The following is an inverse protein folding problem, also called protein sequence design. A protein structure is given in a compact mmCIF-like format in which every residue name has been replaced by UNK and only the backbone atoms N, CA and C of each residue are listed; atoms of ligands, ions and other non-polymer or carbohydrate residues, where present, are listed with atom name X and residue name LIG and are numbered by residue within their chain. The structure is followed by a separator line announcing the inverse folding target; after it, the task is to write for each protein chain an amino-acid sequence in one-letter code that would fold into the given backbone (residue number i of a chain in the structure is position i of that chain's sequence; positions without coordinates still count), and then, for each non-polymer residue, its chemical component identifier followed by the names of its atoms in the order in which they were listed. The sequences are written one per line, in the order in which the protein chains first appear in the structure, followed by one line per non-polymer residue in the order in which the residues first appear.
data_IF_812319676224
#
_entry.id   IF_812319676224
#
_cell.length_a   1.000
_cell.length_b   1.000
_cell.length_c   1.000
_cell.angle_alpha   90.00
_cell.angle_beta   90.00
_cell.angle_gamma   90.00
#
_symmetry.space_group_name_H-M   'P 1'
#
loop_
_entity.id
_entity.type
_entity.pdbx_description
1 polymer ?
#
# COMPACT_ATOMS: atom_id res chain seq x y z
N UNK A 1 6.97 -9.42 -9.57
CA UNK A 1 7.56 -10.79 -10.18
C UNK A 1 7.26 -11.80 -9.40
N UNK A 2 7.53 -11.56 -7.98
CA UNK A 2 6.56 -12.85 -7.11
C UNK A 2 5.69 -13.72 -7.54
N UNK A 3 4.34 -12.99 -7.71
CA UNK A 3 3.27 -13.49 -8.25
C UNK A 3 3.16 -13.89 -9.64
N UNK A 4 4.03 -13.37 -10.33
CA UNK A 4 3.38 -13.95 -11.84
C UNK A 4 4.66 -15.24 -11.69
N UNK A 5 5.85 -15.52 -11.07
CA UNK A 5 6.78 -16.74 -10.95
C UNK A 5 5.61 -17.93 -10.01
N UNK A 6 5.05 -17.21 -8.95
CA UNK A 6 4.15 -18.06 -8.07
C UNK A 6 2.75 -18.74 -9.40
N UNK A 7 2.17 -17.84 -9.56
CA UNK A 7 1.42 -18.27 -11.35
C UNK A 7 1.72 -19.02 -11.83
N UNK A 8 2.52 -19.23 -12.68
CA UNK A 8 3.69 -19.80 -13.47
C UNK A 8 4.51 -20.90 -12.91
N UNK A 9 5.15 -20.98 -11.93
CA UNK A 9 5.22 -22.45 -10.97
C UNK A 9 3.93 -23.30 -10.91
N UNK A 10 2.57 -22.81 -10.51
CA UNK A 10 1.93 -23.68 -9.82
C UNK A 10 0.97 -24.00 -11.57
N UNK A 11 0.81 -23.53 -12.24
CA UNK A 11 0.49 -24.23 -13.87
C UNK A 11 1.36 -24.54 -14.56
N UNK A 12 2.50 -24.71 -14.05
CA UNK A 12 4.04 -26.07 -14.70
C UNK A 12 3.82 -27.19 -13.80
N UNK A 13 3.77 -27.03 -12.12
CA UNK A 13 3.31 -28.14 -11.75
C UNK A 13 2.31 -28.82 -11.75
N UNK A 14 0.81 -28.23 -12.20
CA UNK A 14 -0.28 -29.06 -12.74
C UNK A 14 -0.04 -29.87 -13.70
N UNK A 15 0.67 -29.04 -14.96
CA UNK A 15 0.88 -29.85 -16.16
C UNK A 15 1.89 -31.00 -15.98
N UNK A 16 2.87 -30.85 -15.29
CA UNK A 16 4.07 -32.25 -15.27
C UNK A 16 3.07 -33.11 -14.50
N UNK A 17 2.69 -33.11 -13.66
CA UNK A 17 2.05 -33.97 -12.49
C UNK A 17 0.76 -34.79 -12.90
N UNK A 18 -0.09 -33.76 -13.65
CA UNK A 18 -1.11 -35.23 -14.48
C UNK A 18 -0.58 -36.02 -15.23
N UNK A 19 0.43 -36.02 -16.08
CA UNK A 19 0.46 -37.28 -16.84
C UNK A 19 1.42 -38.41 -16.27
N UNK A 20 2.11 -37.77 -15.15
CA UNK A 20 2.62 -38.78 -14.26
C UNK A 20 1.27 -39.69 -13.35
N UNK A 21 0.46 -39.38 -12.49
CA UNK A 21 -0.35 -40.15 -12.01
C UNK A 21 -0.86 -40.38 -12.77
N UNK A 22 -1.46 -40.05 -14.38
CA UNK A 22 -1.96 -41.02 -15.12
C UNK A 22 -1.22 -42.46 -15.38
N UNK A 23 -0.18 -42.02 -15.70
CA UNK A 23 0.95 -43.43 -16.03
C UNK A 23 0.77 -44.69 -14.84
N UNK A 24 0.60 -43.89 -13.30
CA UNK A 24 0.62 -44.59 -12.11
C UNK A 24 -0.67 -45.27 -12.25
N UNK A 25 -1.51 -44.28 -12.31
CA UNK A 25 -3.28 -45.04 -12.31
C UNK A 25 -4.15 -45.81 -13.33
N UNK A 26 -3.44 -45.49 -14.06
CA UNK A 26 -3.51 -45.82 -15.66
C UNK A 26 -5.46 -46.45 -15.88
N UNK A 27 -5.97 -45.42 -15.55
CA UNK A 27 -7.71 -45.89 -15.26
C UNK A 27 -7.75 -45.76 -16.64
N UNK A 28 -8.95 -46.34 -17.05
CA UNK A 28 -9.56 -46.11 -18.50
C UNK A 28 -10.64 -44.98 -18.19
N UNK A 29 -11.13 -44.28 -19.64
CA UNK A 29 -12.07 -43.35 -19.70
C UNK A 29 -13.36 -44.14 -20.26
N UNK A 30 -14.48 -43.65 -19.38
CA UNK A 30 -15.63 -44.46 -20.09
C UNK A 30 -15.70 -44.52 -21.30
N UNK A 31 -16.15 -45.75 -21.40
CA UNK A 31 -16.69 -45.45 -23.24
C UNK A 31 -15.10 -45.96 -24.22
N UNK A 32 -13.77 -46.22 -23.59
CA UNK A 32 -12.72 -47.35 -24.18
C UNK A 32 -13.26 -48.01 -24.65
N UNK A 33 -12.75 -48.36 -26.21
CA UNK A 33 -13.20 -49.67 -26.48
C UNK A 33 -11.70 -49.69 -27.00
N UNK A 34 -11.12 -51.27 -27.59
CA UNK A 34 -10.04 -51.93 -27.97
C UNK A 34 -9.21 -51.02 -29.13
N UNK A 35 -9.71 -50.50 -29.99
CA UNK A 35 -9.43 -49.93 -31.44
C UNK A 35 -9.38 -48.52 -31.41
N UNK A 36 -9.83 -47.73 -30.26
CA UNK A 36 -8.93 -46.02 -29.60
C UNK A 36 -7.78 -46.44 -28.47
N UNK A 37 -6.75 -45.94 -28.84
CA UNK A 37 -6.03 -45.85 -27.88
C UNK A 37 -6.69 -44.44 -26.66
N UNK A 38 -6.66 -45.30 -25.54
CA UNK A 38 -7.04 -45.04 -24.47
C UNK A 38 -6.08 -43.96 -23.53
N UNK A 39 -6.33 -42.28 -23.91
CA UNK A 39 -5.66 -41.89 -22.65
C UNK A 39 -6.18 -41.83 -21.51
N UNK A 40 -5.27 -42.45 -20.42
CA UNK A 40 -6.07 -42.44 -19.38
C UNK A 40 -6.48 -41.25 -18.64
N UNK A 41 -7.72 -41.55 -17.75
CA UNK A 41 -9.13 -40.50 -17.38
C UNK A 41 -8.15 -40.28 -16.12
N UNK A 42 -7.62 -40.76 -15.18
CA UNK A 42 -7.02 -40.33 -13.89
C UNK A 42 -6.05 -39.87 -14.27
N UNK A 43 -6.39 -38.22 -13.01
CA UNK A 43 -7.10 -37.58 -12.77
C UNK A 43 -7.34 -36.93 -14.09
N UNK A 44 -8.52 -35.71 -13.80
CA UNK A 44 -8.95 -34.88 -14.94
C UNK A 44 -7.49 -34.08 -15.54
N UNK A 45 -7.15 -34.28 -16.48
CA UNK A 45 -6.68 -33.09 -16.58
C UNK A 45 -6.63 -31.12 -17.16
N UNK A 46 -7.91 -31.24 -17.49
CA UNK A 46 -8.90 -29.97 -17.65
C UNK A 46 -9.29 -29.55 -16.69
N UNK A 47 -9.88 -30.33 -15.82
CA UNK A 47 -10.27 -29.90 -14.83
C UNK A 47 -8.69 -29.70 -13.70
N UNK A 48 -7.84 -30.34 -13.79
CA UNK A 48 -6.60 -30.23 -12.72
C UNK A 48 -5.81 -28.93 -12.66
N UNK A 49 -5.71 -28.48 -14.23
CA UNK A 49 -4.71 -27.34 -14.98
C UNK A 49 -5.81 -26.03 -14.40
N UNK A 50 -6.89 -25.90 -15.17
CA UNK A 50 -8.13 -25.35 -14.69
C UNK A 50 -7.91 -24.48 -13.44
N UNK A 51 -8.58 -25.74 -12.49
CA UNK A 51 -8.24 -25.12 -10.77
C UNK A 51 -7.11 -24.83 -10.14
N UNK A 52 -6.10 -25.59 -10.69
CA UNK A 52 -4.90 -24.64 -10.28
C UNK A 52 -4.75 -22.95 -10.73
N UNK A 53 -5.15 -23.03 -11.69
CA UNK A 53 -4.60 -21.33 -12.24
C UNK A 53 -5.67 -20.43 -11.70
N UNK A 54 -7.32 -20.74 -11.61
CA UNK A 54 -8.09 -20.34 -10.90
C UNK A 54 -7.80 -19.90 -9.43
N UNK A 55 -7.04 -21.15 -8.72
CA UNK A 55 -7.05 -21.02 -7.08
C UNK A 55 -5.65 -20.22 -7.49
N UNK A 56 -5.04 -19.77 -8.08
CA UNK A 56 -3.64 -19.20 -8.30
C UNK A 56 -3.98 -17.55 -8.28
N UNK A 57 -4.83 -17.26 -9.16
CA UNK A 57 -5.72 -16.24 -9.24
C UNK A 57 -5.96 -15.32 -8.19
N UNK A 58 -6.68 -16.50 -7.65
CA UNK A 58 -7.79 -16.34 -6.20
C UNK A 58 -6.92 -15.83 -5.29
N UNK A 59 -5.92 -16.72 -4.92
CA UNK A 59 -4.71 -16.86 -3.83
C UNK A 59 -3.84 -14.76 -4.32
N UNK A 60 -3.47 -14.65 -5.66
CA UNK A 60 -3.29 -13.29 -5.85
C UNK A 60 -4.20 -12.56 -5.51
N UNK A 61 -5.38 -12.40 -5.78
CA UNK A 61 -6.29 -11.54 -5.69
C UNK A 61 -6.65 -11.29 -4.17
N UNK A 62 -6.17 -11.96 -3.12
CA UNK A 62 -6.88 -12.63 -1.80
C UNK A 62 -6.61 -11.23 -0.75
N UNK A 63 -5.38 -10.87 -1.03
CA UNK A 63 -5.43 -8.84 -0.75
C UNK A 63 -5.73 -7.84 -1.35
N UNK A 64 -6.17 -7.96 -2.44
CA UNK A 64 -7.25 -6.63 -2.97
C UNK A 64 -8.81 -7.01 -2.55
N UNK A 65 -9.54 -6.16 -2.87
CA UNK A 65 -11.08 -5.62 -3.24
C UNK A 65 -11.71 -6.79 -3.52
N UNK A 66 -11.12 -7.47 -4.29
CA UNK A 66 -11.56 -8.49 -5.11
C UNK A 66 -11.66 -9.65 -4.32
N UNK A 67 -11.32 -10.23 -3.67
CA UNK A 67 -10.57 -11.58 -3.23
C UNK A 67 -12.18 -12.25 -3.08
N UNK A 68 -13.58 -11.95 -2.48
CA UNK A 68 -14.52 -12.88 -2.36
C UNK A 68 -14.99 -12.74 -4.12
N UNK A 69 -15.21 -11.45 -4.52
CA UNK A 69 -15.73 -12.02 -6.43
C UNK A 69 -14.63 -12.84 -7.28
N UNK A 70 -13.55 -12.59 -6.77
CA UNK A 70 -12.40 -13.94 -7.34
C UNK A 70 -12.59 -15.38 -6.85
N UNK A 71 -12.61 -15.16 -5.65
CA UNK A 71 -12.93 -16.66 -4.82
C UNK A 71 -14.22 -17.49 -5.21
N UNK A 72 -15.31 -16.58 -5.64
CA UNK A 72 -16.55 -17.27 -6.07
C UNK A 72 -16.57 -17.31 -7.82
N UNK A 73 -15.67 -16.67 -8.28
CA UNK A 73 -15.84 -16.83 -9.89
C UNK A 73 -14.77 -17.96 -10.39
N UNK A 74 -13.79 -18.49 -9.48
CA UNK A 74 -12.87 -19.62 -8.94
C UNK A 74 -13.86 -20.81 -8.95
N UNK A 75 -13.94 -20.61 -8.10
CA UNK A 75 -15.37 -21.80 -7.89
C UNK A 75 -16.35 -22.34 -8.92
N UNK A 76 -17.06 -21.12 -9.61
CA UNK A 76 -18.15 -21.68 -10.63
C UNK A 76 -17.05 -21.82 -11.55
N UNK A 77 -15.98 -21.08 -11.96
CA UNK A 77 -15.34 -21.52 -13.18
C UNK A 77 -14.70 -23.28 -13.08
N UNK A 78 -14.02 -23.54 -12.19
CA UNK A 78 -13.76 -24.98 -11.57
C UNK A 78 -15.05 -26.41 -11.65
N UNK A 79 -16.26 -25.45 -11.49
CA UNK A 79 -17.26 -26.60 -11.41
C UNK A 79 -17.89 -26.51 -12.70
N UNK A 80 -18.17 -25.19 -13.38
CA UNK A 80 -18.27 -25.90 -14.70
C UNK A 80 -17.31 -26.77 -15.57
N UNK A 81 -15.92 -26.17 -15.24
CA UNK A 81 -15.18 -27.30 -16.03
C UNK A 81 -15.09 -28.72 -15.60
N UNK A 82 -15.48 -29.03 -14.57
CA UNK A 82 -15.67 -30.57 -13.93
C UNK A 82 -16.87 -31.21 -14.39
N UNK A 83 -18.07 -30.85 -14.49
CA UNK A 83 -18.94 -30.68 -15.40
C UNK A 83 -19.11 -30.79 -16.60
N UNK A 84 -17.95 -30.16 -16.98
CA UNK A 84 -18.48 -30.38 -18.79
C UNK A 84 -17.52 -32.11 -18.92
N UNK A 85 -16.56 -32.22 -18.12
CA UNK A 85 -15.81 -33.55 -18.32
C UNK A 85 -16.99 -34.51 -17.80
N UNK A 86 -17.85 -34.66 -17.05
CA UNK A 86 -18.63 -35.87 -16.99
C UNK A 86 -19.80 -35.87 -17.90
N UNK A 87 -20.37 -34.61 -18.14
CA UNK A 87 -21.25 -34.41 -19.78
C UNK A 87 -20.55 -35.38 -20.57
N UNK A 88 -20.00 -34.85 -20.97
CA UNK A 88 -18.93 -35.54 -22.44
C UNK A 88 -18.78 -36.87 -22.35
N UNK A 89 -19.27 -37.48 -21.18
CA UNK A 89 -18.73 -38.92 -21.18
C UNK A 89 -17.39 -39.69 -21.13
N UNK A 90 -16.05 -38.59 -20.80
CA UNK A 90 -14.88 -38.37 -20.95
C UNK A 90 -14.38 -38.95 -20.19
N UNK A 91 -14.78 -38.77 -18.52
CA UNK A 91 -14.44 -38.96 -17.10
C UNK A 91 -15.14 -39.33 -16.35
N UNK A 92 -15.04 -40.52 -15.60
CA UNK A 92 -15.83 -40.46 -14.15
C UNK A 92 -15.80 -39.37 -13.05
N UNK A 93 -16.31 -39.38 -12.38
CA UNK A 93 -17.37 -38.37 -11.48
C UNK A 93 -16.17 -38.27 -10.54
N UNK A 94 -15.29 -38.92 -10.31
CA UNK A 94 -13.90 -39.06 -9.19
C UNK A 94 -12.75 -38.75 -9.64
N UNK A 95 -13.13 -38.75 -11.42
CA UNK A 95 -11.69 -38.30 -11.61
C UNK A 95 -11.52 -36.55 -11.75
N UNK A 96 -12.81 -35.79 -11.63
CA UNK A 96 -13.61 -34.44 -11.66
C UNK A 96 -13.05 -33.85 -9.81
N UNK A 97 -13.68 -35.15 -9.18
CA UNK A 97 -13.29 -34.70 -8.08
C UNK A 97 -12.10 -34.62 -7.77
N UNK A 98 -11.05 -35.58 -8.16
CA UNK A 98 -9.96 -35.73 -8.20
C UNK A 98 -8.78 -34.70 -8.64
N UNK A 99 -9.18 -34.41 -9.65
CA UNK A 99 -8.34 -33.14 -10.35
C UNK A 99 -8.91 -31.92 -9.64
N UNK A 100 -9.98 -31.78 -9.28
CA UNK A 100 -10.15 -30.11 -8.37
C UNK A 100 -9.54 -30.05 -7.18
N UNK A 101 -9.31 -31.39 -6.29
CA UNK A 101 -8.31 -31.46 -5.10
C UNK A 101 -6.87 -31.39 -5.54
N UNK A 102 -6.75 -32.11 -6.65
CA UNK A 102 -4.83 -31.91 -7.17
C UNK A 102 -4.74 -30.91 -7.49
N UNK A 103 -5.59 -29.67 -8.52
CA UNK A 103 -4.96 -28.44 -8.66
C UNK A 103 -5.41 -27.59 -7.44
N UNK A 104 -6.22 -27.49 -6.57
CA UNK A 104 -6.03 -26.87 -5.33
C UNK A 104 -5.02 -26.96 -4.56
N UNK A 105 -4.54 -28.51 -4.14
CA UNK A 105 -3.67 -29.00 -3.76
C UNK A 105 -1.78 -28.34 -3.62
N UNK A 106 -1.69 -28.44 -5.47
CA UNK A 106 -0.92 -27.62 -5.71
C UNK A 106 -0.56 -26.71 -5.77
N UNK A 107 -1.62 -25.43 -6.02
CA UNK A 107 -1.76 -24.63 -6.06
C UNK A 107 -1.21 -24.08 -4.23
N UNK A 108 -1.38 -24.17 -3.32
CA UNK A 108 -1.68 -23.82 -2.00
C UNK A 108 -0.34 -24.76 -1.81
N UNK A 109 0.40 -25.77 -2.09
CA UNK A 109 1.85 -26.29 -2.27
C UNK A 109 3.30 -25.55 -2.58
N UNK A 110 2.42 -24.82 -3.93
CA UNK A 110 3.19 -23.83 -4.66
C UNK A 110 3.36 -22.41 -3.73
N UNK A 111 2.94 -22.40 -2.89
CA UNK A 111 2.53 -21.11 -2.66
C UNK A 111 3.25 -21.83 -1.01
N UNK A 112 3.29 -22.09 -0.50
CA UNK A 112 3.68 -22.61 0.41
C UNK A 112 5.45 -22.25 0.44
N UNK A 113 6.09 -22.68 -0.51
CA UNK A 113 7.33 -22.77 -0.82
C UNK A 113 7.85 -21.46 -1.11
N UNK A 114 6.93 -21.01 -1.72
CA UNK A 114 7.30 -19.60 -2.72
C UNK A 114 7.51 -18.53 -1.94
N UNK A 115 8.69 -17.77 -1.90
CA UNK A 115 8.58 -16.67 -0.48
C UNK A 115 7.59 -15.41 -1.47
N UNK A 116 6.70 -15.11 -0.72
CA UNK A 116 5.74 -14.32 -0.35
C UNK A 116 6.22 -13.02 -0.05
N UNK A 117 6.51 -11.84 -0.67
CA UNK A 117 7.42 -11.03 -0.02
C UNK A 117 6.58 -10.06 1.12
N UNK A 118 6.88 -10.10 2.30
CA UNK A 118 6.22 -9.51 3.63
C UNK A 118 5.80 -8.32 3.37
N UNK A 119 4.42 -7.47 3.62
CA UNK A 119 4.62 -6.03 3.54
C UNK A 119 5.51 -5.29 4.24
N UNK A 120 6.51 -5.82 5.34
CA UNK A 120 7.35 -5.44 5.94
C UNK A 120 8.79 -5.60 5.25
N UNK A 121 9.24 -6.56 4.61
CA UNK A 121 10.10 -6.92 3.70
C UNK A 121 10.45 -5.96 2.39
N UNK A 122 8.94 -5.66 1.70
CA UNK A 122 9.07 -5.23 0.55
C UNK A 122 8.95 -3.06 0.92
N UNK A 123 8.65 -2.85 2.04
CA UNK A 123 8.57 -1.55 2.77
C UNK A 123 10.50 -1.28 2.96
N UNK A 124 11.26 -2.95 3.61
CA UNK A 124 12.44 -2.36 3.55
C UNK A 124 13.32 -2.41 2.42
N UNK A 125 12.99 -3.18 1.60
CA UNK A 125 13.50 -2.88 -0.03
C UNK A 125 13.15 -1.76 -0.59
N UNK A 126 12.16 -1.05 -0.32
CA UNK A 126 11.66 0.27 -0.79
C UNK A 126 12.21 1.05 -0.48
N UNK A 127 12.31 1.37 1.20
CA UNK A 127 13.08 1.97 1.99
C UNK A 127 14.91 1.73 1.99
N UNK A 128 15.46 0.72 1.30
CA UNK A 128 16.70 0.66 1.03
C UNK A 128 17.00 0.97 -0.43
N UNK A 129 15.92 0.61 -1.11
CA UNK A 129 15.85 1.47 -2.35
C UNK A 129 15.71 3.09 -1.92
N UNK A 130 15.14 3.78 -1.43
CA UNK A 130 15.40 4.39 -0.74
C UNK A 130 16.72 5.92 -0.19
N UNK A 131 17.07 4.77 0.79
CA UNK A 131 18.54 5.00 1.15
C UNK A 131 19.98 5.16 0.28
N UNK A 132 19.65 4.10 -0.25
CA UNK A 132 20.81 4.45 -1.48
C UNK A 132 20.58 5.51 -2.31
N UNK A 133 19.63 6.24 -2.47
CA UNK A 133 18.97 7.57 -3.14
C UNK A 133 19.51 8.80 -2.09
N UNK A 134 20.04 8.67 -0.94
CA UNK A 134 20.23 9.41 0.02
C UNK A 134 19.01 9.97 0.44
N UNK A 135 19.31 10.22 1.96
CA UNK A 135 18.04 11.69 2.62
C UNK A 135 17.69 12.56 1.97
N UNK A 136 17.14 12.46 1.11
CA UNK A 136 16.15 13.89 0.09
C UNK A 136 14.84 14.02 0.69
N UNK A 137 14.75 15.47 0.92
CA UNK A 137 13.15 15.83 1.85
C UNK A 137 12.13 15.55 0.92
N UNK A 138 12.07 15.06 -0.26
CA UNK A 138 11.08 14.43 -0.98
C UNK A 138 11.27 13.53 -1.89
N UNK A 139 10.52 12.10 -1.93
CA UNK A 139 11.06 10.86 -2.62
C UNK A 139 10.14 11.54 -4.28
N UNK A 140 8.92 11.60 -3.64
CA UNK A 140 7.72 11.42 -5.32
C UNK A 140 7.30 12.89 -5.49
N UNK A 141 7.24 13.03 -7.03
CA UNK A 141 6.87 14.67 -7.92
C UNK A 141 6.04 13.91 -7.98
N UNK A 142 4.72 14.28 -8.20
CA UNK A 142 3.44 13.85 -8.77
C UNK A 142 3.38 15.33 -9.66
N UNK A 143 3.16 14.98 -10.63
CA UNK A 143 2.78 15.60 -12.13
C UNK A 143 1.96 15.72 -12.86
N UNK A 144 0.82 16.95 -12.36
CA UNK A 144 -0.43 17.13 -13.84
C UNK A 144 0.23 16.88 -14.98
N UNK A 145 -0.91 16.26 -16.04
CA UNK A 145 -0.52 15.82 -17.25
C UNK A 145 -1.01 16.66 -18.66
N UNK A 146 -2.22 17.40 -18.47
CA UNK A 146 -3.01 18.31 -19.85
C UNK A 146 -2.49 19.67 -18.96
N UNK A 147 -1.75 20.64 -19.72
CA UNK A 147 -1.32 22.22 -19.62
C UNK A 147 -0.07 22.01 -18.52
N UNK A 148 0.56 20.94 -18.24
CA UNK A 148 1.64 21.04 -17.50
C UNK A 148 3.30 19.55 -18.62
N UNK A 149 2.57 18.47 -18.40
CA UNK A 149 3.21 17.97 -19.10
C UNK A 149 3.21 17.93 -21.19
N UNK A 150 1.99 17.71 -20.84
CA UNK A 150 1.03 17.80 -22.46
C UNK A 150 0.55 18.89 -22.90
N UNK A 151 0.90 19.38 -24.22
CA UNK A 151 -0.48 20.30 -24.14
C UNK A 151 -1.60 20.03 -24.59
N UNK A 152 -2.26 20.36 -23.63
CA UNK A 152 -4.36 20.17 -24.04
C UNK A 152 -5.10 21.65 -24.40
N UNK A 153 -5.31 21.89 -25.51
CA UNK A 153 -6.09 22.87 -26.25
C UNK A 153 -7.81 22.63 -25.19
N UNK A 154 -7.71 21.92 -24.68
CA UNK A 154 -9.24 21.56 -24.11
C UNK A 154 -10.48 21.76 -25.37
N UNK A 155 -10.38 21.45 -26.52
CA UNK A 155 -11.35 21.61 -27.40
C UNK A 155 -11.08 20.36 -28.60
N UNK A 156 -10.61 19.23 -28.12
CA UNK A 156 -10.30 17.46 -28.59
C UNK A 156 -11.14 16.62 -27.87
N UNK A 157 -12.08 15.82 -28.39
CA UNK A 157 -12.87 14.83 -27.87
C UNK A 157 -12.16 13.49 -27.96
N UNK A 158 -12.39 12.96 -27.00
CA UNK A 158 -11.19 11.47 -26.70
C UNK A 158 -10.02 11.70 -26.12
N UNK A 159 -9.75 10.54 -25.70
CA UNK A 159 -8.69 9.99 -25.03
C UNK A 159 -7.14 10.12 -25.97
N UNK A 160 -6.49 11.31 -25.21
CA UNK A 160 -5.09 11.95 -26.20
C UNK A 160 -3.97 10.71 -26.95
N UNK A 161 -4.00 9.31 -26.60
CA UNK A 161 -3.46 8.60 -27.25
C UNK A 161 -4.11 8.86 -28.79
N UNK A 162 -5.37 8.92 -29.16
CA UNK A 162 -5.92 8.74 -30.03
C UNK A 162 -5.45 9.61 -31.36
N UNK A 163 -5.41 11.00 -30.61
CA UNK A 163 -5.38 12.71 -31.16
C UNK A 163 -4.57 12.33 -32.15
N UNK A 164 -4.67 12.97 -33.41
CA UNK A 164 -3.95 13.09 -34.87
C UNK A 164 -2.54 13.46 -34.19
N UNK A 165 -1.95 14.26 -33.26
CA UNK A 165 -0.91 15.30 -33.52
C UNK A 165 -0.94 15.07 -31.27
N UNK A 166 0.03 14.84 -30.76
CA UNK A 166 0.38 15.31 -29.41
C UNK A 166 1.65 16.02 -29.29
N UNK A 167 1.56 16.81 -28.65
CA UNK A 167 2.82 17.54 -28.26
C UNK A 167 3.24 17.83 -26.74
N UNK A 168 4.39 17.50 -26.42
CA UNK A 168 4.66 17.91 -24.78
C UNK A 168 5.09 19.08 -24.94
N UNK A 169 4.63 19.88 -23.79
CA UNK A 169 5.23 20.98 -22.97
C UNK A 169 6.27 21.43 -23.11
N UNK A 170 6.59 22.74 -23.59
CA UNK A 170 8.26 23.30 -23.65
C UNK A 170 9.32 22.92 -22.60
N UNK A 171 10.01 22.35 -22.88
CA UNK A 171 11.13 21.84 -21.78
C UNK A 171 10.73 20.62 -20.32
N UNK A 172 9.68 19.93 -21.28
CA UNK A 172 9.05 19.00 -20.40
C UNK A 172 10.16 17.97 -20.13
N UNK A 173 10.54 17.16 -21.10
CA UNK A 173 11.20 16.24 -21.05
C UNK A 173 13.15 16.42 -20.62
N UNK A 174 13.55 17.42 -20.99
CA UNK A 174 14.54 18.11 -20.53
C UNK A 174 14.12 18.16 -18.59
N UNK A 175 12.90 18.74 -18.10
CA UNK A 175 13.12 18.76 -16.59
C UNK A 175 12.63 17.35 -16.32
N UNK A 176 11.95 16.23 -16.95
CA UNK A 176 11.52 14.74 -16.08
C UNK A 176 13.10 14.44 -16.30
N UNK A 177 13.63 14.13 -17.31
CA UNK A 177 15.10 13.42 -17.64
C UNK A 177 16.05 14.10 -15.95
N UNK A 178 16.52 15.28 -15.82
CA UNK A 178 16.88 15.56 -15.09
C UNK A 178 16.20 14.95 -13.20
N UNK A 179 15.04 15.05 -13.02
CA UNK A 179 14.55 14.94 -12.03
C UNK A 179 14.36 13.23 -11.71
N UNK A 180 14.17 12.40 -12.88
CA UNK A 180 14.11 10.91 -12.76
C UNK A 180 15.63 10.59 -12.42
N UNK A 181 16.46 10.57 -12.67
CA UNK A 181 17.89 11.09 -11.89
C UNK A 181 17.60 11.08 -10.18
N UNK A 182 16.98 11.49 -9.57
CA UNK A 182 16.49 11.64 -8.30
C UNK A 182 15.41 11.70 -7.36
N UNK A 183 14.22 11.43 -8.48
CA UNK A 183 12.97 11.71 -7.77
C UNK A 183 12.50 10.28 -8.26
N UNK A 184 10.68 9.84 -7.81
CA UNK A 184 9.96 8.83 -8.14
C UNK A 184 9.29 10.05 -8.63
N UNK A 185 8.66 9.39 -10.24
CA UNK A 185 7.82 10.65 -10.94
C UNK A 185 7.04 9.79 -11.07
N UNK A 186 5.64 10.48 -10.66
CA UNK A 186 4.43 9.88 -10.99
C UNK A 186 3.85 11.11 -11.47
N UNK A 187 2.58 10.23 -12.75
CA UNK A 187 2.15 10.97 -13.14
C UNK A 187 -0.01 11.26 -12.49
N UNK A 188 -0.28 12.40 -11.94
CA UNK A 188 -1.28 12.77 -11.46
C UNK A 188 -2.67 13.12 -11.94
N UNK A 189 -3.48 12.69 -12.71
CA UNK A 189 -4.40 13.08 -14.11
C UNK A 189 -5.99 13.01 -13.61
N UNK A 190 -6.69 14.29 -13.78
CA UNK A 190 -8.26 13.82 -13.96
C UNK A 190 -8.53 13.37 -15.57
N UNK A 191 -7.78 12.34 -15.96
CA UNK A 191 -8.48 12.24 -17.22
C UNK A 191 -9.22 10.45 -16.79
N UNK A 192 -10.75 11.54 -17.15
CA UNK A 192 -11.76 10.76 -16.90
C UNK A 192 -12.04 9.64 -18.03
N UNK A 193 -11.71 9.63 -19.32
CA UNK A 193 -11.65 8.74 -20.04
C UNK A 193 -10.21 8.35 -20.89
N UNK A 194 -8.94 8.17 -19.51
CA UNK A 194 -8.34 7.87 -19.92
C UNK A 194 -7.33 6.92 -18.94
N UNK A 195 -7.22 5.76 -18.68
CA UNK A 195 -6.85 5.07 -17.48
C UNK A 195 -5.63 4.96 -18.11
N UNK A 196 -4.44 4.50 -16.54
CA UNK A 196 -3.07 4.92 -16.52
C UNK A 196 -2.36 4.30 -18.29
N UNK A 197 -2.83 2.95 -18.57
CA UNK A 197 -2.49 2.69 -20.05
C UNK A 197 -2.09 3.64 -21.20
N UNK A 198 -3.87 4.02 -20.99
CA UNK A 198 -4.18 5.02 -22.52
C UNK A 198 -3.31 6.39 -22.13
N UNK A 199 -2.92 6.85 -20.82
CA UNK A 199 -2.00 7.87 -20.40
C UNK A 199 -0.56 7.54 -21.11
N UNK A 200 -0.18 6.18 -20.35
CA UNK A 200 1.43 5.84 -20.69
C UNK A 200 1.34 6.13 -22.52
N UNK A 201 0.74 5.66 -23.30
CA UNK A 201 0.88 5.49 -24.25
C UNK A 201 0.54 6.89 -25.10
N UNK A 202 0.67 7.77 -24.79
CA UNK A 202 0.04 9.50 -25.25
C UNK A 202 1.47 10.10 -24.45
N UNK A 203 1.86 9.49 -23.85
CA UNK A 203 3.39 9.84 -23.40
C UNK A 203 4.38 9.27 -24.03
N UNK A 204 4.22 8.12 -24.53
CA UNK A 204 5.33 7.75 -25.33
C UNK A 204 5.32 8.11 -26.43
N UNK A 205 4.38 8.56 -26.98
CA UNK A 205 4.17 8.95 -28.59
C UNK A 205 5.25 10.55 -28.76
N UNK A 206 5.36 11.18 -27.36
CA UNK A 206 6.72 11.95 -27.12
C UNK A 206 7.91 11.83 -26.78
N UNK A 207 8.25 10.46 -26.27
CA UNK A 207 9.05 10.39 -25.85
C UNK A 207 9.27 10.50 -24.17
N UNK A 208 7.63 11.16 -23.15
CA UNK A 208 7.81 11.21 -22.31
C UNK A 208 7.91 10.11 -20.96
N UNK A 209 7.22 8.73 -21.66
CA UNK A 209 6.98 7.30 -20.86
C UNK A 209 7.79 6.86 -20.00
N UNK A 210 8.84 7.25 -20.59
CA UNK A 210 10.76 6.46 -19.97
C UNK A 210 11.17 7.16 -18.71
N UNK A 211 10.74 8.48 -18.28
CA UNK A 211 10.80 8.94 -17.15
C UNK A 211 10.11 8.80 -15.95
N UNK A 212 8.74 8.01 -16.23
CA UNK A 212 7.01 8.03 -15.20
C UNK A 212 7.40 6.91 -14.74
N UNK A 213 7.35 6.56 -13.23
CA UNK A 213 7.17 5.54 -12.49
C UNK A 213 6.17 4.86 -12.37
N UNK A 214 5.09 6.25 -12.30
CA UNK A 214 3.41 5.37 -11.92
C UNK A 214 2.90 6.14 -12.75
N UNK A 215 1.49 6.19 -12.87
CA UNK A 215 0.31 6.97 -13.48
C UNK A 215 -0.70 6.75 -12.60
N UNK A 216 -1.15 7.51 -12.08
CA UNK A 216 -2.27 7.67 -11.35
C UNK A 216 -3.84 8.94 -11.78
N UNK A 217 -4.88 7.87 -12.74
CA UNK A 217 -5.47 8.69 -13.47
C UNK A 217 -7.13 8.66 -12.04
N UNK A 218 -8.01 9.74 -12.99
CA UNK A 218 -9.75 9.62 -12.15
C UNK A 218 -10.29 8.39 -13.04
N UNK A 219 -9.85 8.42 -14.07
CA UNK A 219 -10.31 7.00 -14.09
C UNK A 219 -9.78 5.62 -13.61
N UNK A 220 -8.78 5.33 -13.15
CA UNK A 220 -8.32 4.52 -12.48
C UNK A 220 -9.21 4.60 -10.91
N UNK A 221 -8.96 5.71 -10.22
CA UNK A 221 -8.88 6.19 -8.80
C UNK A 221 -10.57 6.08 -8.79
N UNK A 222 -11.44 6.48 -9.72
CA UNK A 222 -13.15 6.69 -9.62
C UNK A 222 -13.71 7.96 -8.73
N UNK A 223 -12.33 8.48 -8.34
CA UNK A 223 -12.79 10.19 -8.00
C UNK A 223 -11.39 10.86 -8.62
N UNK A 224 -11.51 12.30 -8.29
CA UNK A 224 -10.62 13.19 -9.21
C UNK A 224 -10.18 14.44 -8.10
N UNK A 225 -8.94 14.90 -8.47
CA UNK A 225 -8.18 16.77 -7.88
C UNK A 225 -9.99 17.29 -8.32
N UNK A 226 -9.75 18.07 -7.45
CA UNK A 226 -9.37 18.04 -6.06
C UNK A 226 -9.47 17.55 -4.93
N UNK A 227 -10.57 16.52 -4.97
CA UNK A 227 -11.17 15.74 -3.88
C UNK A 227 -9.63 15.27 -2.96
N UNK A 228 -10.13 14.98 -1.69
CA UNK A 228 -9.02 14.18 -0.60
C UNK A 228 -8.79 12.76 -0.92
N UNK A 229 -10.21 11.99 -1.29
CA UNK A 229 -10.13 10.73 -1.83
C UNK A 229 -8.87 10.27 -2.73
N UNK A 230 -8.93 11.34 -4.00
CA UNK A 230 -7.48 11.19 -4.89
C UNK A 230 -6.29 10.95 -4.44
N UNK A 231 -6.53 12.33 -3.58
CA UNK A 231 -4.41 12.57 -3.52
C UNK A 231 -4.08 11.26 -2.35
N UNK A 232 -5.28 10.79 -1.27
CA UNK A 232 -5.14 10.01 -0.59
C UNK A 232 -4.63 8.59 -1.11
N UNK A 233 -5.09 8.09 -1.92
CA UNK A 233 -5.03 7.25 -2.91
C UNK A 233 -3.62 7.65 -3.74
N UNK A 234 -3.01 8.46 -4.27
CA UNK A 234 -2.17 8.34 -4.82
C UNK A 234 -0.97 8.47 -3.69
N UNK A 235 -1.40 9.11 -2.85
CA UNK A 235 -0.28 8.82 -1.91
C UNK A 235 0.11 7.45 -1.03
N UNK A 236 -1.49 6.42 -1.52
CA UNK A 236 -1.05 5.10 -1.04
C UNK A 236 -0.49 4.49 -1.66
N UNK A 237 -0.43 4.65 -3.12
CA UNK A 237 -0.19 3.40 -4.21
C UNK A 237 1.22 3.90 -4.28
N UNK A 238 1.88 5.26 -3.37
CA UNK A 238 3.39 5.52 -3.45
C UNK A 238 3.80 5.17 -2.49
N UNK A 239 3.20 4.97 -1.30
CA UNK A 239 3.75 4.47 0.20
C UNK A 239 4.06 2.87 0.18
N UNK A 240 4.22 2.03 1.54
CA UNK A 240 4.91 1.32 1.40
C UNK A 240 3.89 0.33 2.25
N UNK A 241 3.80 -0.92 2.22
CA UNK A 241 3.29 -1.79 3.41
C UNK A 241 1.75 -1.43 3.24
N UNK A 242 1.35 -0.83 2.82
CA UNK A 242 -0.03 0.13 3.10
C UNK A 242 -0.45 1.02 3.84
N UNK A 243 0.63 1.95 4.07
CA UNK A 243 0.84 2.59 4.75
C UNK A 243 1.25 3.76 3.51
N UNK A 244 0.54 4.79 3.75
CA UNK A 244 0.33 6.17 2.45
C UNK A 244 1.92 6.59 2.83
N UNK A 245 2.57 6.76 1.76
CA UNK A 245 3.53 8.00 1.77
C UNK A 245 3.32 9.13 2.68
N UNK A 246 4.15 9.42 3.28
CA UNK A 246 4.29 11.06 4.23
C UNK A 246 4.37 11.91 3.26
N UNK A 247 3.07 12.75 2.86
CA UNK A 247 2.55 14.08 2.71
C UNK A 247 4.01 15.06 1.71
N UNK A 248 4.19 15.25 3.66
CA UNK A 248 5.53 16.08 3.09
C UNK A 248 6.55 15.57 2.37
N UNK A 249 7.07 14.25 2.19
CA UNK A 249 7.76 13.74 1.02
C UNK A 249 7.17 13.61 -0.14
N UNK A 250 6.24 14.16 -0.72
CA UNK A 250 5.73 14.21 -1.70
C UNK A 250 5.16 15.68 -2.31
N UNK A 251 5.82 15.97 -3.59
CA UNK A 251 5.79 17.57 -4.58
C UNK A 251 4.22 17.14 -4.98
N UNK A 252 3.57 18.08 -5.33
CA UNK A 252 2.50 17.70 -6.45
C UNK A 252 2.66 19.10 -7.56
N UNK A 253 2.96 19.08 -8.91
CA UNK A 253 2.98 19.90 -9.71
C UNK A 253 2.01 20.00 -10.82
N UNK A 254 1.50 21.33 -11.25
CA UNK A 254 0.62 21.72 -11.73
C UNK A 254 -0.04 22.99 -12.18
N UNK A 255 -0.95 23.08 -12.95
CA UNK A 255 -1.71 24.70 -13.51
C UNK A 255 -2.71 24.66 -12.91
N UNK A 256 -3.11 24.26 -11.94
CA UNK A 256 -4.69 24.23 -11.80
C UNK A 256 -4.85 24.93 -9.90
N UNK A 257 -4.54 26.06 -10.22
CA UNK A 257 -4.88 26.59 -8.67
C UNK A 257 -5.75 25.85 -7.56
N UNK A 258 -6.89 25.23 -8.68
CA UNK A 258 -7.73 24.59 -7.70
C UNK A 258 -7.46 23.32 -7.06
N UNK A 259 -7.49 22.33 -8.75
CA UNK A 259 -7.25 20.82 -8.63
C UNK A 259 -6.03 20.51 -7.62
N UNK A 260 -4.80 20.81 -8.32
CA UNK A 260 -3.43 20.21 -8.13
C UNK A 260 -2.75 21.42 -6.57
N UNK A 261 -2.69 22.24 -6.97
CA UNK A 261 -2.26 22.97 -5.71
C UNK A 261 -3.34 23.05 -4.38
N UNK A 262 -4.42 23.49 -4.63
CA UNK A 262 -5.21 23.58 -3.46
C UNK A 262 -5.82 22.01 -2.58
N UNK A 263 -6.24 21.11 -3.62
CA UNK A 263 -6.06 19.58 -3.37
C UNK A 263 -4.65 19.03 -2.36
N UNK A 264 -3.74 19.06 -3.50
CA UNK A 264 -2.59 18.63 -2.78
C UNK A 264 -2.61 19.16 -1.27
N UNK A 265 -2.53 20.76 -0.89
CA UNK A 265 -2.03 20.96 -0.05
C UNK A 265 -3.14 20.76 1.03
N UNK A 266 -4.61 20.42 0.82
CA UNK A 266 -5.22 19.83 1.59
C UNK A 266 -5.25 18.30 1.88
N UNK A 267 -4.68 17.57 1.43
CA UNK A 267 -3.32 16.69 1.30
C UNK A 267 -2.20 16.61 2.52
N UNK A 268 -1.96 17.48 2.89
CA UNK A 268 -0.57 17.83 3.35
C UNK A 268 0.41 17.99 2.62
N UNK A 269 0.52 17.70 1.28
CA UNK A 269 1.59 17.59 0.28
C UNK A 269 2.01 19.31 -0.15
N UNK A 270 3.40 19.00 -0.34
CA UNK A 270 3.88 20.08 -1.22
C UNK A 270 3.78 20.79 -2.42
N UNK A 271 3.41 21.68 -3.06
CA UNK A 271 3.25 22.25 -4.03
C UNK A 271 3.81 23.10 -4.91
N UNK A 272 4.08 23.19 -6.08
CA UNK A 272 4.80 23.53 -7.28
C UNK A 272 3.30 24.41 -8.32
N UNK A 273 3.01 25.42 -8.48
CA UNK A 273 2.01 26.00 -9.60
C UNK A 273 2.96 26.64 -10.57
N UNK A 274 2.59 25.68 -11.90
CA UNK A 274 3.21 25.43 -13.22
C UNK A 274 2.45 26.63 -13.69
N UNK A 275 2.98 28.14 -14.01
CA UNK A 275 2.27 29.20 -14.68
C UNK A 275 2.68 30.24 -15.74
N UNK A 276 2.61 29.30 -16.73
CA UNK A 276 4.20 29.88 -17.73
C UNK A 276 2.71 31.21 -18.68
N UNK A 277 1.67 31.81 -18.13
CA UNK A 277 0.52 32.37 -18.89
C UNK A 277 0.52 33.50 -17.72
N UNK A 278 1.58 33.66 -16.19
CA UNK A 278 1.65 34.37 -15.43
C UNK A 278 0.29 34.93 -14.78
N UNK A 279 -0.57 34.30 -15.34
CA UNK A 279 -2.10 34.64 -14.68
C UNK A 279 -1.36 34.97 -12.71
N UNK A 280 -2.88 35.57 -12.21
CA UNK A 280 -2.76 36.08 -11.03
C UNK A 280 -2.97 34.69 -9.86
N UNK A 281 -2.58 34.53 -9.12
CA UNK A 281 -3.10 33.36 -7.64
C UNK A 281 -4.33 34.00 -7.40
N UNK A 282 -5.53 32.93 -6.92
CA UNK A 282 -6.79 33.42 -6.11
C UNK A 282 -6.48 34.27 -5.00
N UNK A 283 -7.03 35.38 -4.94
CA UNK A 283 -6.88 35.84 -3.51
C UNK A 283 -7.25 35.06 -2.08
N UNK A 284 -7.53 35.14 -1.02
CA UNK A 284 -7.93 33.90 -0.01
C UNK A 284 -7.34 32.43 0.38
N UNK A 285 -7.07 32.24 -0.95
CA UNK A 285 -6.25 30.72 -1.32
C UNK A 285 -5.18 30.68 -0.60
N UNK A 286 -4.72 29.97 0.35
CA UNK A 286 -3.29 29.42 0.46
C UNK A 286 -2.59 29.29 -0.54
N UNK A 287 -1.41 30.65 -0.63
CA UNK A 287 -0.04 29.78 -1.94
C UNK A 287 0.25 29.11 -2.11
N UNK A 288 0.89 28.29 -3.11
CA UNK A 288 1.87 27.39 -3.51
C UNK A 288 3.16 27.55 -2.65
N UNK A 289 3.93 26.57 -2.17
CA UNK A 289 5.27 26.23 -1.67
C UNK A 289 5.96 26.95 -2.33
N UNK A 290 6.03 27.01 -3.84
CA UNK A 290 7.11 27.57 -5.47
C UNK A 290 6.08 28.07 -6.22
N UNK A 291 6.45 28.54 -7.25
CA UNK A 291 5.49 28.74 -8.58
C UNK A 291 6.85 28.84 -9.45
N UNK A 292 6.81 28.44 -10.45
CA UNK A 292 7.75 28.33 -11.68
C UNK A 292 6.89 28.76 -13.17
N UNK A 293 7.78 28.85 -14.17
CA UNK A 293 6.83 29.29 -15.64
C UNK A 293 7.41 28.76 -16.49
N UNK A 294 8.48 28.04 -16.56
CA UNK A 294 9.19 27.55 -17.43
C UNK A 294 9.41 25.70 -16.88
N UNK A 295 9.20 24.62 -17.84
CA UNK A 295 9.87 23.38 -16.86
C UNK A 295 10.73 23.12 -16.37
N UNK A 296 11.85 23.35 -17.64
CA UNK A 296 13.46 23.55 -16.92
C UNK A 296 13.84 24.10 -15.37
N UNK A 297 12.89 24.92 -14.51
CA UNK A 297 12.76 25.55 -13.58
C UNK A 297 12.36 24.74 -12.59
N UNK A 298 11.82 23.22 -12.90
CA UNK A 298 11.36 22.90 -12.29
C UNK A 298 12.14 21.27 -11.18
N UNK A 299 13.23 21.31 -11.72
CA UNK A 299 14.24 20.80 -10.85
C UNK A 299 14.99 21.33 -9.88
N UNK A 300 15.31 22.51 -9.78
CA UNK A 300 15.85 23.19 -9.32
C UNK A 300 14.52 23.68 -8.02
N UNK A 301 13.44 23.89 -8.57
CA UNK A 301 11.89 24.36 -7.44
C UNK A 301 12.28 23.02 -6.58
N UNK A 302 12.10 21.70 -7.02
CA UNK A 302 12.06 20.80 -6.03
C UNK A 302 13.27 20.67 -5.34
N UNK A 303 14.37 20.43 -5.81
CA UNK A 303 15.50 20.81 -4.91
C UNK A 303 15.67 21.26 -3.80
N UNK A 304 15.04 22.67 -4.42
CA UNK A 304 14.65 23.94 -2.68
C UNK A 304 13.89 23.00 -1.65
N UNK A 305 13.08 22.57 -2.50
CA UNK A 305 11.68 21.89 -1.16
C UNK A 305 12.56 20.82 -0.68
N UNK A 306 13.34 20.36 -1.20
CA UNK A 306 13.87 18.77 -0.53
C UNK A 306 14.96 19.43 0.30
N UNK A 307 15.43 20.44 0.28
CA UNK A 307 16.49 21.07 1.12
C UNK A 307 15.96 21.47 2.27
N UNK A 308 14.96 21.73 2.79
CA UNK A 308 13.94 22.35 3.21
C UNK A 308 13.82 21.27 5.09
N UNK A 309 13.63 20.31 4.48
CA UNK A 309 13.99 18.88 5.35
C UNK A 309 14.53 18.98 5.97
N UNK A 310 15.99 18.99 5.72
CA UNK A 310 16.89 18.94 6.76
C UNK A 310 17.54 19.89 7.79
N UNK A 311 17.06 20.95 7.58
CA UNK A 311 16.49 21.81 8.41
C UNK A 311 15.61 21.64 9.23
N UNK A 312 14.31 20.61 9.10
CA UNK A 312 13.12 21.26 9.82
C UNK A 312 13.41 19.82 10.90
N UNK A 313 14.42 18.71 10.69
CA UNK A 313 14.61 17.90 10.70
C UNK A 313 15.56 17.78 12.16
N UNK A 314 16.50 18.81 11.98
CA UNK A 314 17.56 19.37 12.87
C UNK A 314 16.67 20.32 14.13
N UNK A 315 15.56 21.23 13.52
CA UNK A 315 14.38 21.68 14.44
C UNK A 315 13.94 20.36 15.30
N UNK A 316 13.27 19.40 14.76
CA UNK A 316 12.79 18.51 15.56
C UNK A 316 13.16 17.40 16.43
N UNK A 317 14.53 17.35 16.40
CA UNK A 317 15.46 16.78 17.15
C UNK A 317 15.46 17.70 18.40
N UNK A 318 16.22 19.08 17.73
CA UNK A 318 16.78 19.49 19.17
C UNK A 318 15.27 19.77 20.08
N UNK A 319 14.07 19.90 19.46
CA UNK A 319 12.81 19.55 20.66
C UNK A 319 12.68 18.72 21.35
N UNK A 320 12.99 17.59 20.32
CA UNK A 320 12.76 15.95 21.32
C UNK A 320 13.66 15.99 22.31
N UNK A 321 15.43 16.39 22.15
CA UNK A 321 16.05 16.51 22.87
C UNK A 321 15.83 17.43 24.29
N UNK A 322 15.63 18.54 24.16
CA UNK A 322 14.95 19.50 24.26
C UNK A 322 13.90 19.08 26.11
N UNK A 323 13.01 18.55 25.56
CA UNK A 323 11.82 18.11 25.99
C UNK A 323 12.15 16.66 26.91
N UNK A 324 13.18 16.16 25.86
CA UNK A 324 13.75 14.37 27.26
C UNK A 324 14.54 15.42 28.19
N UNK A 325 15.42 16.28 27.94
CA UNK A 325 16.35 16.32 29.26
C UNK A 325 15.24 17.22 30.29
N UNK A 326 14.20 18.43 29.98
CA UNK A 326 12.80 18.70 30.77
C UNK A 326 12.75 17.57 31.27
N UNK A 327 12.28 16.28 30.79
CA UNK A 327 11.47 15.43 31.54
C UNK A 327 12.60 15.02 32.23
N UNK A 328 14.00 14.47 32.23
CA UNK A 328 14.70 13.90 33.04
C UNK A 328 15.07 14.92 33.78
N UNK A 329 14.96 15.89 33.78
CA UNK A 329 15.23 16.87 35.13
C UNK A 329 13.94 16.97 35.99
N UNK A 330 12.78 16.79 35.75
CA UNK A 330 11.51 17.05 36.33
C UNK A 330 11.35 15.32 37.28
N UNK A 331 11.77 14.31 36.65
CA UNK A 331 12.65 13.15 37.44
C UNK A 331 13.57 12.88 38.49
N UNK A 332 14.27 14.02 38.45
CA UNK A 332 15.42 14.15 39.09
C UNK A 332 14.89 14.90 40.53
N UNK A 333 14.18 15.70 40.21
CA UNK A 333 13.86 16.49 41.22
C UNK A 333 12.66 15.53 41.98
N UNK A 334 12.10 14.62 41.42
CA UNK A 334 11.03 13.98 42.15
C UNK A 334 11.57 13.37 42.85
N UNK A 335 12.65 12.59 42.88
CA UNK A 335 13.76 11.74 43.33
C UNK A 335 14.44 12.26 44.14
N UNK A 336 14.86 13.66 44.18
CA UNK A 336 15.38 14.53 45.31
C UNK A 336 14.38 14.25 46.60
N UNK A 337 13.11 14.82 46.12
CA UNK A 337 12.24 15.00 46.87
C UNK A 337 11.32 14.04 47.58
N UNK A 338 11.89 12.74 47.26
CA UNK A 338 11.32 11.52 48.27
C UNK A 338 12.28 11.32 48.41
N UNK A 339 13.73 11.40 48.67
CA UNK A 339 14.78 11.26 49.28
C UNK A 339 15.05 11.92 50.60
N UNK A 340 14.49 13.08 50.09
CA UNK A 340 14.27 14.48 51.60
C UNK A 340 13.11 13.52 52.75
N UNK A 341 12.09 13.09 52.18
CA UNK A 341 10.85 12.70 52.32
C UNK A 341 11.38 11.63 53.37
N UNK A 342 12.12 10.84 52.79
CA UNK A 342 12.88 9.46 53.57
C UNK A 342 13.55 9.79 54.77
N UNK A 343 14.82 11.08 54.95
CA UNK A 343 15.17 11.42 55.59
C UNK A 343 14.28 12.29 56.80
N UNK A 344 13.41 12.79 56.86
CA UNK A 344 12.86 13.60 57.57
C UNK A 344 12.11 12.48 57.98
N UNK A 345 11.62 11.61 57.47
CA UNK A 345 10.74 10.49 58.25
C UNK A 345 12.00 9.56 59.23
N UNK A 346 12.52 9.28 58.69
CA UNK A 346 14.23 8.67 59.57
C UNK A 346 14.10 9.17 60.35
N UNK A 347 14.33 10.66 60.37
CA UNK A 347 14.86 11.89 61.63
C UNK A 347 13.62 11.73 62.74
N UNK A 348 12.47 11.63 62.49
CA UNK A 348 11.47 11.76 63.11
C UNK A 348 10.97 10.29 63.72
N UNK A 349 11.38 9.21 63.30
CA UNK A 349 11.60 7.85 63.87
C UNK A 349 12.60 7.92 65.26
N UNK A 350 13.85 8.57 64.49
CA UNK A 350 14.58 8.73 65.37
C UNK A 350 14.64 8.99 66.95
N UNK A 351 13.73 10.39 66.95
CA UNK A 351 13.01 11.07 68.16
C UNK A 351 12.67 10.49 68.97
N UNK A 352 11.57 9.40 68.77
CA UNK A 352 11.43 8.64 69.53
C UNK A 352 11.28 6.54 69.91
N UNK A 353 12.36 6.52 70.70
CA UNK A 353 12.53 5.27 70.91
C UNK A 353 11.69 4.79 72.39
N UNK A 354 11.22 3.97 72.29
CA UNK A 354 10.39 3.15 73.56
C UNK A 354 9.08 3.23 73.60
N UNK A 355 9.09 2.21 73.69
CA UNK A 355 7.45 1.11 73.96
C UNK A 355 7.00 -0.60 73.74
N UNK A 356 7.96 -1.13 74.00
CA UNK A 356 7.30 -2.41 74.28
C UNK A 356 7.24 -2.58 75.33
N UNK A 357 5.93 -3.47 75.69
CA UNK A 357 5.57 -4.02 76.52
C UNK A 357 4.23 -3.32 77.61
N UNK A 358 3.22 -3.73 77.24
CA UNK A 358 1.86 -4.33 78.23
C UNK A 358 0.70 -4.63 77.49
N UNK A 359 0.11 -5.92 78.29
CA UNK A 359 -1.26 -6.48 78.51
C UNK A 359 -1.57 -7.35 77.03
N UNK A 360 -1.14 -8.51 77.17
CA UNK A 360 -2.14 -9.70 77.43
C UNK A 360 -2.95 -10.13 78.39
N UNK A 361 -3.99 -9.78 78.27
CA UNK A 361 -4.65 -10.69 79.22
C UNK A 361 -5.91 -11.09 78.71
N UNK A 362 -6.22 -12.20 78.95
CA UNK A 362 -7.63 -13.09 78.41
C UNK A 362 -8.85 -12.24 78.97
N UNK A 363 -10.23 -12.52 78.45
CA UNK A 363 -11.50 -13.05 78.97
C UNK A 363 -12.70 -13.40 77.79
N UNK A 364 -13.17 -14.32 77.83
CA UNK A 364 -13.83 -15.20 77.44
C UNK A 364 -15.36 -14.91 76.15
N UNK A 365 -15.39 -15.92 75.79
CA UNK A 365 -16.72 -16.25 75.57
C UNK A 365 -18.25 -15.71 75.68
N UNK A 366 -18.74 -15.81 73.93
CA UNK A 366 -19.78 -16.51 74.02
C UNK A 366 -21.14 -15.31 73.56
N UNK A 367 -21.57 -15.38 72.02
CA UNK A 367 -23.20 -15.38 71.75
C UNK A 367 -23.34 -13.97 70.99
N UNK A 368 -23.88 -13.90 69.91
CA UNK A 368 -24.94 -14.01 69.26
C UNK A 368 -25.42 -12.41 68.54
N UNK A 369 -26.33 -11.86 67.69
CA UNK A 369 -25.82 -11.82 66.58
C UNK A 369 -26.36 -10.26 65.86
N UNK A 370 -26.61 -10.06 64.77
CA UNK A 370 -26.33 -9.17 63.64
C UNK A 370 -28.31 -8.92 63.96
N UNK A 371 -28.82 -7.44 64.20
CA UNK A 371 -29.78 -7.00 63.54
C UNK A 371 -29.57 -5.62 63.18
N UNK A 372 -30.11 -5.06 61.75
CA UNK A 372 -30.22 -4.02 61.07
C UNK A 372 -30.71 -2.57 61.90
N UNK A 373 -31.13 -1.44 60.59
CA UNK A 373 -31.98 -0.42 60.64
C UNK A 373 -31.57 0.93 61.11
N UNK A 374 -31.18 1.95 60.89
CA UNK A 374 -32.58 2.31 59.71
C UNK A 374 -31.92 4.30 59.04
N UNK A 375 -32.58 4.45 58.08
CA UNK A 375 -32.87 5.99 57.36
C UNK A 375 -32.88 6.54 58.40
N UNK A 376 -32.66 7.97 58.26
CA UNK A 376 -33.43 9.21 57.55
C UNK A 376 -32.45 10.12 57.49
N UNK A 377 -32.66 11.26 56.34
CA UNK A 377 -33.83 11.46 55.38
C UNK A 377 -33.27 12.06 54.42
#
# INVERSE_FOLDING_TARGET
MAQAVYTALTIGAALLLNPLLKLVFSREPPGSSDVTPAVYAFPSGHTTTTTAAVTALAVVAWRTRWRWPATAATGVAALLMALSRVYLGVHWPSDVIAGLALGSAVAMAVRAVTPWPQPQEAAEEIEGRADDRGDRGIDVVFLDWGNTLMVDPGLREGPMKDWETVEAEAGAAEALARLAARYRLVVATNADDSPAPDVRLALARVGLDEHIEDVVSSADVGDRKPNYAFYRTALLREGSGGVPLDPRRAVMVGDGTSNDIGGAQRAGMRTIWYNPTKRAFPEGKRPPDAVIRRLKELPGAVDRLAGDKARLRRRGRRREEEAAAEAAAAAARDLRAAAAAEDSAASAAAAFPGGADEATAAVTVDRRPARPDQMRG
#
